data_IF_577717962236
#
_entry.id   IF_577717962236
#
_cell.length_a   1.000
_cell.length_b   1.000
_cell.length_c   1.000
_cell.angle_alpha   90.00
_cell.angle_beta   90.00
_cell.angle_gamma   90.00
#
_symmetry.space_group_name_H-M   'P 1'
#
loop_
_entity.id
_entity.type
_entity.pdbx_description
1 polymer ?
#
# COMPACT_ATOMS: atom_id res chain seq x y z
N UNK A 1 3.54 -3.87 -19.30
CA UNK A 1 2.14 -3.50 -19.13
C UNK A 1 1.78 -2.62 -20.03
N UNK A 2 2.20 -1.96 -20.86
CA UNK A 2 1.87 -0.81 -21.53
C UNK A 2 0.97 0.37 -21.01
N UNK A 3 1.55 0.90 -20.10
CA UNK A 3 0.86 2.04 -19.22
C UNK A 3 0.98 3.02 -19.88
N UNK A 4 -0.08 3.77 -19.67
CA UNK A 4 0.18 5.68 -20.19
C UNK A 4 0.00 6.53 -19.21
N UNK A 5 -0.59 6.20 -18.33
CA UNK A 5 -0.98 6.96 -17.37
C UNK A 5 -2.33 7.33 -16.96
N UNK A 6 -3.29 6.94 -17.99
CA UNK A 6 -5.04 7.12 -17.81
C UNK A 6 -5.54 6.55 -17.21
N UNK A 7 -5.15 5.52 -16.77
CA UNK A 7 -5.73 3.92 -15.89
C UNK A 7 -5.96 4.02 -15.04
N UNK A 8 -6.80 3.60 -14.55
CA UNK A 8 -7.69 3.65 -13.18
C UNK A 8 -6.60 2.24 -12.41
N UNK A 9 -5.84 2.01 -11.38
CA UNK A 9 -5.73 1.19 -10.36
C UNK A 9 -6.02 1.28 -9.49
N UNK A 10 -6.53 0.07 -8.79
CA UNK A 10 -7.36 -0.93 -7.63
C UNK A 10 -6.28 -1.59 -7.12
N UNK A 11 -5.87 -1.15 -5.96
CA UNK A 11 -4.97 -1.78 -5.51
C UNK A 11 -6.46 -2.92 -3.80
N UNK A 12 -6.34 -4.20 -3.75
CA UNK A 12 -6.84 -5.13 -3.26
C UNK A 12 -5.96 -5.68 -1.84
N UNK A 13 -6.35 -5.67 -0.58
CA UNK A 13 -6.20 -7.04 0.41
C UNK A 13 -4.85 -6.02 0.87
N UNK A 14 -4.96 -4.87 1.31
CA UNK A 14 -4.20 -4.25 1.97
C UNK A 14 -4.39 -3.92 3.67
N UNK A 15 -5.64 -4.62 3.86
CA UNK A 15 -6.00 -4.30 5.21
C UNK A 15 -5.10 -5.35 6.55
N UNK A 16 -4.73 -6.46 5.71
CA UNK A 16 -3.50 -7.46 6.56
C UNK A 16 -2.40 -7.69 5.81
N UNK A 17 -1.53 -6.77 5.48
CA UNK A 17 0.68 -7.05 5.09
C UNK A 17 1.36 -7.27 5.70
N UNK A 18 1.89 -8.20 5.17
CA UNK A 18 3.37 -8.80 5.78
C UNK A 18 4.19 -8.13 4.77
N UNK A 19 5.36 -7.77 5.41
CA UNK A 19 6.48 -7.42 4.55
C UNK A 19 6.94 -8.31 3.51
N UNK A 20 7.04 -7.20 2.33
CA UNK A 20 7.40 -7.36 0.75
C UNK A 20 6.10 -8.58 0.37
N UNK A 21 5.16 -8.25 1.13
CA UNK A 21 4.15 -9.50 0.20
C UNK A 21 3.25 -9.26 -0.88
N UNK A 22 2.95 -10.16 -1.65
CA UNK A 22 2.61 -10.08 -3.10
C UNK A 22 0.97 -9.76 -2.93
N UNK A 23 0.64 -8.25 -3.78
CA UNK A 23 -1.28 -7.90 -3.68
C UNK A 23 -1.74 -8.05 -5.04
N UNK A 24 -2.91 -8.51 -5.09
CA UNK A 24 -3.23 -8.16 -6.02
C UNK A 24 -3.82 -7.05 -6.68
N UNK A 25 -3.56 -6.69 -8.07
CA UNK A 25 -3.91 -5.21 -8.49
C UNK A 25 -4.60 -5.73 -9.41
N UNK A 26 -6.02 -4.65 -9.81
CA UNK A 26 -6.46 -4.93 -10.86
C UNK A 26 -6.21 -3.24 -11.51
N UNK A 27 -5.61 -3.21 -12.93
CA UNK A 27 -5.29 -2.18 -14.12
C UNK A 27 -6.25 -2.06 -14.86
N UNK A 28 -7.44 -1.09 -15.06
CA UNK A 28 -8.53 -0.49 -15.95
C UNK A 28 -8.01 0.33 -16.66
N UNK A 29 -7.57 0.46 -17.88
CA UNK A 29 -7.13 0.62 -19.26
C UNK A 29 -8.04 2.11 -19.64
N UNK A 30 -7.90 2.85 -20.01
CA UNK A 30 -8.60 3.90 -21.04
C UNK A 30 -9.61 3.55 -22.12
N UNK A 31 -8.84 1.68 -22.80
CA UNK A 31 -10.41 1.81 -23.77
C UNK A 31 -10.75 0.51 -22.82
N UNK A 32 -11.14 0.46 -21.66
CA UNK A 32 -11.71 -0.84 -20.59
C UNK A 32 -11.32 -1.81 -20.84
N UNK A 33 -10.46 -2.24 -21.41
CA UNK A 33 -9.56 -3.59 -20.90
C UNK A 33 -9.03 -3.55 -19.28
N UNK A 34 -9.39 -4.63 -18.88
CA UNK A 34 -9.22 -4.58 -17.22
C UNK A 34 -7.93 -5.68 -17.38
N UNK A 35 -6.61 -5.57 -16.63
CA UNK A 35 -5.46 -6.54 -16.47
C UNK A 35 -5.69 -6.68 -14.95
N UNK A 36 -5.63 -8.01 -14.71
CA UNK A 36 -5.25 -8.44 -13.25
C UNK A 36 -4.18 -9.31 -13.25
N UNK A 37 -3.11 -8.49 -12.21
CA UNK A 37 -1.40 -8.61 -12.25
C UNK A 37 -1.02 -8.71 -9.96
N UNK A 38 -0.49 -9.44 -9.85
CA UNK A 38 0.44 -9.74 -8.84
C UNK A 38 1.42 -8.02 -8.85
N UNK A 39 1.13 -7.24 -7.43
CA UNK A 39 2.11 -6.56 -7.50
C UNK A 39 2.80 -6.81 -6.24
N UNK A 40 4.11 -6.22 -5.76
CA UNK A 40 4.77 -6.49 -4.27
C UNK A 40 4.89 -5.06 -3.71
N UNK A 41 4.39 -5.55 -3.03
CA UNK A 41 4.24 -4.15 -1.42
C UNK A 41 5.59 -4.44 -1.03
N UNK A 42 5.97 -2.75 -0.93
CA UNK A 42 7.20 -2.47 -0.35
C UNK A 42 7.28 -1.65 0.87
N UNK A 43 6.64 -2.43 2.05
CA UNK A 43 6.78 -2.17 3.25
C UNK A 43 7.83 -3.11 3.30
N UNK A 44 9.13 -3.01 3.96
CA UNK A 44 10.12 -3.91 3.31
C UNK A 44 10.21 -4.35 5.25
N UNK A 45 9.58 -3.75 6.18
CA UNK A 45 9.76 -4.48 7.74
C UNK A 45 8.49 -3.76 8.49
N UNK A 46 8.91 -5.07 9.44
CA UNK A 46 7.38 -5.16 10.42
C UNK A 46 7.21 -3.41 11.19
N UNK A 47 8.26 -2.51 11.25
CA UNK A 47 8.14 -1.17 12.10
C UNK A 47 7.10 -0.34 10.85
N UNK A 48 7.50 -0.08 9.61
CA UNK A 48 7.08 0.97 8.61
C UNK A 48 5.18 0.16 8.38
N UNK A 49 4.84 -1.05 9.19
CA UNK A 49 3.38 -1.67 8.56
C UNK A 49 3.12 -0.52 10.00
N UNK A 50 3.22 -0.43 11.22
CA UNK A 50 3.15 -0.22 12.53
C UNK A 50 2.77 1.40 12.42
N UNK A 51 3.85 1.60 11.09
CA UNK A 51 3.66 3.30 11.35
C UNK A 51 2.40 4.05 9.90
N UNK A 52 1.86 2.95 9.24
CA UNK A 52 1.26 3.49 8.55
C UNK A 52 -0.33 3.17 8.75
N UNK A 53 -0.31 1.58 9.80
CA UNK A 53 -1.37 1.46 10.41
C UNK A 53 -1.80 3.19 11.43
N UNK A 54 -0.35 3.99 12.05
CA UNK A 54 -0.43 4.77 12.60
C UNK A 54 -1.03 6.09 11.68
N UNK A 55 -0.84 6.10 10.29
CA UNK A 55 -1.37 7.39 9.39
C UNK A 55 -0.07 7.63 9.15
N UNK A 56 1.29 7.32 9.24
CA UNK A 56 3.01 8.14 9.22
C UNK A 56 3.97 8.17 10.10
N UNK A 57 4.59 7.44 10.10
CA UNK A 57 6.07 7.89 11.29
C UNK A 57 6.08 9.11 12.12
N UNK A 58 5.22 9.79 11.42
CA UNK A 58 5.17 11.46 12.38
C UNK A 58 4.19 11.38 13.26
N UNK A 59 2.82 10.71 12.83
CA UNK A 59 1.68 10.19 14.17
C UNK A 59 1.95 9.09 14.98
N UNK A 60 2.78 8.42 14.37
CA UNK A 60 3.19 6.96 15.69
C UNK A 60 4.37 7.80 16.60
N UNK A 61 5.01 8.40 16.17
CA UNK A 61 6.51 9.03 17.19
C UNK A 61 5.43 10.09 18.01
N UNK A 62 4.80 10.44 17.94
CA UNK A 62 4.02 12.18 18.75
C UNK A 62 3.22 11.41 19.82
N UNK A 63 2.11 9.83 19.34
CA UNK A 63 1.17 9.45 20.29
C UNK A 63 2.35 9.05 20.59
N UNK A 64 3.20 8.26 20.85
CA UNK A 64 4.10 7.55 21.95
C UNK A 64 5.16 8.99 22.77
N UNK A 65 5.64 10.24 22.30
CA UNK A 65 6.05 10.56 23.26
C UNK A 65 4.90 11.64 24.14
N UNK A 66 3.09 11.61 23.52
CA UNK A 66 2.77 11.78 24.17
C UNK A 66 2.16 10.87 25.41
N UNK A 67 2.56 9.46 25.49
CA UNK A 67 2.20 8.35 26.49
C UNK A 67 3.18 8.43 27.50
N UNK A 68 4.23 9.07 27.05
CA UNK A 68 5.54 8.67 28.17
C UNK A 68 5.49 9.70 28.65
N UNK A 69 4.71 11.34 28.74
CA UNK A 69 4.56 11.74 29.60
C UNK A 69 3.60 12.00 30.57
#
# INVERSE_FOLDING_TARGET
LGLTGEETVSISGLDTIKPLQEVPCKITMADGTVKDIMIKCRIDTAIEIEYIEHGGVLHYVLRDLAKSA
#
